data_IF_542170748299
#
_entry.id   IF_542170748299
#
_cell.length_a   1.000
_cell.length_b   1.000
_cell.length_c   1.000
_cell.angle_alpha   90.00
_cell.angle_beta   90.00
_cell.angle_gamma   90.00
#
_symmetry.space_group_name_H-M   'P 1'
#
loop_
_entity.id
_entity.type
_entity.pdbx_description
1 polymer ?
#
# COMPACT_ATOMS: atom_id res chain seq x y z
N UNK A 1 -10.92 -17.81 13.50
CA UNK A 1 -11.70 -17.81 12.99
C UNK A 1 -12.49 -18.78 12.31
N UNK A 2 -14.06 -18.59 12.34
CA UNK A 2 -15.24 -19.53 12.13
C UNK A 2 -15.19 -20.27 10.71
N UNK A 3 -14.97 -21.72 11.25
CA UNK A 3 -15.20 -22.58 10.12
C UNK A 3 -15.87 -22.72 9.00
N UNK A 4 -17.38 -21.89 9.61
CA UNK A 4 -18.43 -22.21 8.38
C UNK A 4 -17.91 -20.87 7.44
N UNK A 5 -17.09 -19.79 7.55
CA UNK A 5 -16.84 -19.38 6.30
C UNK A 5 -16.35 -19.31 5.24
N UNK A 6 -15.56 -21.06 5.03
CA UNK A 6 -15.35 -21.40 3.91
C UNK A 6 -16.93 -21.58 2.97
N UNK A 7 -17.77 -21.30 3.42
CA UNK A 7 -18.74 -21.92 2.84
C UNK A 7 -19.39 -20.80 1.79
N UNK A 8 -19.37 -19.88 2.27
CA UNK A 8 -19.44 -18.15 1.60
C UNK A 8 -18.41 -17.39 1.64
N UNK A 9 -17.40 -17.69 2.01
CA UNK A 9 -16.35 -16.74 1.79
C UNK A 9 -15.40 -16.99 -0.35
N UNK A 10 -14.50 -16.08 -0.77
CA UNK A 10 -13.66 -16.15 -1.83
C UNK A 10 -12.46 -15.51 -0.86
N UNK A 11 -11.39 -15.72 -1.29
CA UNK A 11 -10.01 -14.95 -1.07
C UNK A 11 -9.37 -15.12 -2.21
N UNK A 12 -9.48 -13.30 -2.24
CA UNK A 12 -8.44 -12.90 -3.70
C UNK A 12 -7.31 -12.29 -3.01
N UNK A 13 -6.16 -12.61 -3.74
CA UNK A 13 -4.58 -12.56 -3.52
C UNK A 13 -3.83 -12.67 -4.55
N UNK A 14 -2.54 -11.99 -4.13
CA UNK A 14 -1.67 -12.00 -5.34
C UNK A 14 -0.05 -11.71 -4.96
N UNK A 15 0.59 -12.41 -5.29
CA UNK A 15 2.51 -12.13 -4.96
C UNK A 15 2.56 -10.88 -5.47
N UNK A 16 1.96 -10.07 -6.11
CA UNK A 16 2.35 -8.60 -7.04
C UNK A 16 2.97 -7.88 -6.51
N UNK A 17 2.12 -7.51 -4.89
CA UNK A 17 2.86 -6.39 -3.97
C UNK A 17 4.18 -7.13 -3.40
N UNK A 18 3.61 -8.09 -2.55
CA UNK A 18 5.00 -8.36 -1.98
C UNK A 18 6.16 -8.41 -2.33
N UNK A 19 6.05 -8.98 -4.10
CA UNK A 19 7.33 -9.02 -5.24
C UNK A 19 7.64 -8.29 -5.59
N UNK A 20 6.78 -7.30 -5.72
CA UNK A 20 7.08 -5.64 -6.38
C UNK A 20 6.99 -6.41 -8.20
N UNK A 21 6.05 -7.53 -8.14
CA UNK A 21 5.37 -7.94 -9.61
C UNK A 21 4.45 -7.63 -10.32
N UNK A 22 4.12 -6.05 -10.15
CA UNK A 22 2.94 -5.74 -10.47
C UNK A 22 2.63 -5.74 -11.87
N UNK A 23 3.72 -5.56 -12.77
CA UNK A 23 3.25 -5.57 -14.36
C UNK A 23 3.04 -6.80 -14.71
N UNK A 24 3.34 -8.27 -14.28
CA UNK A 24 3.15 -9.42 -14.21
C UNK A 24 1.43 -9.55 -14.84
N UNK A 25 0.38 -8.71 -13.54
CA UNK A 25 -0.89 -8.46 -13.63
C UNK A 25 -1.23 -10.40 -13.32
N UNK A 26 -0.65 -10.92 -12.38
CA UNK A 26 -1.91 -12.18 -12.39
C UNK A 26 -2.03 -12.26 -10.39
N UNK A 27 -3.35 -12.58 -10.24
CA UNK A 27 -3.55 -13.21 -8.50
C UNK A 27 -4.32 -14.65 -8.82
N UNK A 28 -4.43 -14.71 -7.89
CA UNK A 28 -5.45 -15.85 -7.89
C UNK A 28 -6.41 -15.35 -6.52
N UNK A 29 -7.83 -16.91 -6.55
CA UNK A 29 -8.71 -16.83 -5.79
C UNK A 29 -8.60 -18.06 -5.41
N UNK A 30 -9.16 -18.25 -3.54
CA UNK A 30 -9.44 -19.49 -2.97
C UNK A 30 -10.86 -19.67 -2.40
N UNK A 31 -11.40 -20.56 -3.44
CA UNK A 31 -12.81 -20.82 -2.50
C UNK A 31 -13.01 -22.14 -2.63
N UNK A 32 -13.06 -22.58 -1.28
CA UNK A 32 -13.26 -23.86 -0.97
C UNK A 32 -14.82 -24.89 -1.14
N UNK A 33 -15.87 -23.67 -1.33
CA UNK A 33 -17.13 -24.16 -1.10
C UNK A 33 -16.62 -24.37 -3.06
N UNK A 34 -17.52 -25.70 -3.23
CA UNK A 34 -17.41 -25.96 -4.55
C UNK A 34 -18.84 -25.75 -5.69
N UNK A 35 -19.44 -24.99 -5.08
CA UNK A 35 -20.99 -24.40 -5.51
C UNK A 35 -20.54 -22.88 -6.62
N UNK A 36 -19.87 -22.17 -4.75
CA UNK A 36 -19.45 -20.97 -5.46
C UNK A 36 -18.52 -20.72 -5.91
N UNK A 37 -17.16 -22.06 -6.33
CA UNK A 37 -16.40 -21.61 -6.85
C UNK A 37 -16.92 -22.58 -8.39
N UNK A 38 -17.76 -23.31 -8.36
CA UNK A 38 -18.11 -23.65 -9.99
C UNK A 38 -18.95 -22.13 -10.55
N UNK A 39 -19.85 -21.10 -10.60
CA UNK A 39 -20.44 -19.89 -10.04
C UNK A 39 -19.35 -19.22 -10.74
N UNK A 40 -18.25 -18.88 -9.87
CA UNK A 40 -17.40 -17.91 -10.26
C UNK A 40 -16.16 -18.57 -11.39
N UNK A 41 -16.36 -19.55 -11.71
CA UNK A 41 -16.08 -20.10 -12.57
C UNK A 41 -16.39 -19.81 -14.09
N UNK A 42 -17.89 -20.73 -13.97
CA UNK A 42 -18.83 -19.72 -15.25
C UNK A 42 -18.65 -18.23 -15.56
N UNK A 43 -18.86 -17.27 -14.35
CA UNK A 43 -18.43 -15.97 -14.66
C UNK A 43 -17.23 -16.02 -14.78
N UNK A 44 -16.44 -15.84 -14.63
CA UNK A 44 -14.93 -16.04 -15.57
C UNK A 44 -14.76 -16.19 -17.33
N UNK A 45 -15.65 -17.43 -17.45
CA UNK A 45 -15.52 -17.63 -18.94
C UNK A 45 -16.38 -16.77 -19.57
N UNK A 46 -18.12 -16.15 -19.33
CA UNK A 46 -18.54 -15.87 -19.32
C UNK A 46 -18.02 -13.90 -19.73
N UNK A 47 -17.23 -13.58 -19.16
CA UNK A 47 -16.89 -12.60 -19.26
C UNK A 47 -15.10 -12.93 -19.60
N UNK A 48 -14.77 -13.50 -20.20
CA UNK A 48 -13.30 -13.76 -21.04
C UNK A 48 -12.35 -13.30 -19.92
N UNK A 49 -12.51 -13.82 -19.02
CA UNK A 49 -11.78 -13.52 -17.90
C UNK A 49 -11.07 -14.72 -17.29
N UNK A 50 -10.68 -15.76 -18.59
CA UNK A 50 -10.12 -17.20 -17.44
C UNK A 50 -8.32 -17.18 -18.36
N UNK A 51 -8.12 -16.46 -19.25
CA UNK A 51 -6.97 -16.63 -19.30
C UNK A 51 -5.94 -15.98 -18.57
N UNK A 52 -4.42 -16.37 -18.37
CA UNK A 52 -3.75 -15.46 -17.35
C UNK A 52 -2.23 -15.35 -18.38
N UNK A 53 -1.39 -14.77 -17.89
CA UNK A 53 -0.26 -14.39 -18.52
C UNK A 53 0.96 -15.83 -18.09
N UNK A 54 1.37 -16.24 -18.87
CA UNK A 54 2.51 -17.25 -18.54
C UNK A 54 3.51 -16.73 -18.00
N UNK A 55 4.01 -15.49 -17.72
CA UNK A 55 4.61 -14.56 -16.95
C UNK A 55 4.65 -14.69 -15.97
N UNK A 56 3.14 -14.08 -15.93
CA UNK A 56 3.12 -13.57 -14.53
C UNK A 56 2.85 -14.93 -13.69
N UNK A 57 2.31 -16.68 -13.92
CA UNK A 57 2.49 -17.47 -13.75
C UNK A 57 3.47 -17.80 -13.19
N UNK A 58 4.77 -17.80 -14.38
CA UNK A 58 5.97 -18.57 -13.58
C UNK A 58 6.94 -17.46 -12.68
N UNK A 59 6.28 -16.16 -12.62
CA UNK A 59 6.97 -15.35 -11.86
C UNK A 59 5.88 -15.22 -10.60
N UNK A 60 5.05 -16.01 -9.94
CA UNK A 60 4.83 -16.07 -8.85
C UNK A 60 4.95 -17.05 -8.18
N UNK A 61 4.83 -18.30 -8.91
CA UNK A 61 5.51 -19.30 -8.79
C UNK A 61 7.10 -19.20 -7.95
N UNK A 62 7.84 -18.67 -8.94
CA UNK A 62 9.04 -18.26 -8.22
C UNK A 62 9.01 -17.31 -6.91
N UNK A 63 8.48 -16.31 -6.68
CA UNK A 63 8.30 -15.50 -5.52
C UNK A 63 7.81 -16.35 -4.52
N UNK A 64 7.07 -17.08 -4.68
CA UNK A 64 6.80 -17.79 -3.58
C UNK A 64 7.92 -18.78 -3.18
N UNK A 65 8.52 -19.80 -4.28
CA UNK A 65 9.28 -20.58 -3.88
C UNK A 65 10.55 -20.43 -3.43
N UNK A 66 11.30 -18.79 -3.79
CA UNK A 66 12.70 -18.78 -3.58
C UNK A 66 12.51 -17.45 -3.33
N UNK A 67 11.74 -16.72 -3.53
CA UNK A 67 11.22 -14.88 -3.04
C UNK A 67 11.70 -14.50 -1.41
N UNK A 68 11.14 -15.72 -0.40
CA UNK A 68 11.94 -14.96 1.29
C UNK A 68 12.46 -14.65 0.95
N UNK A 69 14.31 -14.84 1.27
CA UNK A 69 15.44 -14.29 1.47
C UNK A 69 15.19 -12.70 1.09
N UNK A 70 14.40 -12.24 -0.42
CA UNK A 70 14.50 -11.16 -0.52
C UNK A 70 14.03 -10.41 0.19
N UNK A 71 12.37 -10.94 0.66
CA UNK A 71 11.66 -10.32 1.27
C UNK A 71 12.02 -10.25 2.54
N UNK A 72 12.44 -10.72 3.40
CA UNK A 72 13.06 -10.39 4.44
C UNK A 72 13.97 -10.01 4.64
N UNK A 73 15.04 -9.41 3.71
CA UNK A 73 15.89 -8.16 3.75
C UNK A 73 15.13 -6.76 3.63
N UNK A 74 14.36 -6.83 2.58
CA UNK A 74 13.17 -5.47 1.92
C UNK A 74 12.45 -5.14 2.92
N UNK A 75 11.82 -5.86 3.97
CA UNK A 75 11.21 -5.81 5.33
C UNK A 75 11.78 -4.93 6.34
N UNK A 76 13.33 -5.18 6.44
CA UNK A 76 14.39 -4.39 7.19
C UNK A 76 14.44 -3.33 6.22
N UNK A 77 14.60 -3.14 5.49
CA UNK A 77 14.91 -1.96 4.40
C UNK A 77 13.23 -0.76 5.06
N UNK A 78 12.14 -1.64 4.57
CA UNK A 78 10.84 -0.74 4.96
C UNK A 78 11.09 -0.36 6.17
N UNK A 79 11.11 -1.06 7.36
CA UNK A 79 11.33 -1.24 8.95
C UNK A 79 11.71 0.16 9.26
N UNK A 80 12.93 0.53 8.83
CA UNK A 80 13.99 1.81 8.52
C UNK A 80 13.83 2.36 8.08
N UNK A 81 13.20 2.63 6.73
CA UNK A 81 12.40 4.13 6.49
C UNK A 81 10.76 4.08 6.98
N UNK A 82 10.60 3.42 7.65
CA UNK A 82 9.28 4.38 8.40
C UNK A 82 10.14 4.42 9.74
N UNK A 83 10.88 4.01 10.06
CA UNK A 83 11.47 4.49 11.54
C UNK A 83 11.99 5.86 11.15
N UNK A 84 12.62 6.15 10.33
CA UNK A 84 13.87 7.78 10.12
C UNK A 84 12.18 8.46 9.71
N UNK A 85 11.26 8.20 8.95
CA UNK A 85 9.93 9.25 8.37
C UNK A 85 8.99 9.51 9.73
N UNK A 86 8.76 8.42 10.73
CA UNK A 86 8.12 8.71 11.73
C UNK A 86 9.06 9.72 12.78
N UNK A 87 10.19 8.94 13.05
CA UNK A 87 10.68 9.99 14.01
C UNK A 87 10.58 11.55 13.59
N UNK A 88 11.55 11.68 12.14
CA UNK A 88 11.77 13.02 11.88
C UNK A 88 10.14 14.12 12.07
N UNK A 89 9.24 13.00 11.55
CA UNK A 89 8.02 14.37 11.50
C UNK A 89 7.40 14.44 13.08
N UNK A 90 7.87 13.24 13.93
CA UNK A 90 7.09 13.66 15.18
C UNK A 90 7.87 14.43 15.76
N UNK A 91 9.26 14.63 15.64
CA UNK A 91 10.45 15.62 15.90
C UNK A 91 10.21 16.98 15.77
N UNK A 92 9.89 17.26 14.27
CA UNK A 92 9.95 18.31 13.55
C UNK A 92 8.31 19.38 13.44
N UNK A 93 7.65 18.29 13.41
CA UNK A 93 6.45 18.75 12.86
C UNK A 93 5.22 18.41 13.94
N UNK A 94 3.88 18.91 13.47
CA UNK A 94 2.99 18.71 14.20
C UNK A 94 2.12 16.70 13.26
N UNK A 95 2.38 16.90 12.12
CA UNK A 95 1.99 15.30 11.53
C UNK A 95 1.82 14.26 12.58
N UNK A 96 0.94 13.70 12.65
CA UNK A 96 0.99 12.84 13.38
C UNK A 96 0.80 11.54 12.34
N UNK A 97 1.91 10.28 12.54
CA UNK A 97 2.05 9.16 12.12
C UNK A 97 1.42 8.08 12.49
N UNK A 98 0.74 6.82 12.02
CA UNK A 98 0.66 5.76 12.96
C UNK A 98 1.29 4.81 11.70
N UNK A 99 2.32 4.16 12.92
CA UNK A 99 3.76 3.45 12.37
C UNK A 99 2.64 2.30 12.52
N UNK A 100 3.01 1.56 10.88
CA UNK A 100 1.87 0.90 10.55
C UNK A 100 2.80 -0.77 10.96
N UNK A 101 1.73 -1.61 11.46
CA UNK A 101 2.31 -2.95 11.25
C UNK A 101 2.51 -3.73 10.21
N UNK A 102 2.27 -3.32 9.08
CA UNK A 102 2.54 -4.43 7.54
C UNK A 102 2.51 -3.19 6.85
N UNK A 103 3.04 -3.45 5.27
CA UNK A 103 2.68 -2.57 4.50
C UNK A 103 4.02 -1.82 4.31
N UNK A 104 3.53 -0.95 3.36
CA UNK A 104 4.83 -0.20 3.03
C UNK A 104 4.15 1.56 2.38
N UNK A 105 3.34 1.89 3.59
CA UNK A 105 2.26 2.38 3.22
C UNK A 105 2.11 3.20 4.83
N UNK A 106 2.43 4.70 4.69
CA UNK A 106 2.67 5.52 5.92
C UNK A 106 1.10 6.55 5.86
N UNK A 107 0.44 6.61 7.12
CA UNK A 107 -0.98 7.38 7.19
C UNK A 107 -0.45 8.50 7.73
N UNK A 108 -0.46 9.62 6.90
CA UNK A 108 -0.13 11.24 7.70
C UNK A 108 -1.33 11.95 8.04
N UNK A 109 -1.56 12.38 9.00
CA UNK A 109 -2.56 12.80 9.91
C UNK A 109 -2.14 14.78 10.01
N UNK A 110 -2.57 15.26 9.63
CA UNK A 110 -2.33 17.00 9.45
C UNK A 110 -3.46 17.29 10.11
N UNK A 111 -4.45 16.95 11.09
CA UNK A 111 -5.84 17.71 11.72
C UNK A 111 -5.39 18.52 12.72
N UNK A 112 -4.01 18.50 13.15
CA UNK A 112 -3.48 19.57 13.81
C UNK A 112 -3.01 21.15 13.50
N UNK A 113 -3.03 21.21 11.72
CA UNK A 113 -3.26 22.08 11.59
C UNK A 113 -4.40 22.78 10.99
N UNK A 114 -4.35 24.53 11.20
CA UNK A 114 -5.80 25.05 10.38
C UNK A 114 -6.24 24.75 9.15
N UNK A 115 -6.08 24.30 8.04
CA UNK A 115 -6.15 23.94 6.76
C UNK A 115 -7.97 23.16 5.93
N UNK A 116 -8.21 23.77 5.11
CA UNK A 116 -9.29 22.82 4.61
C UNK A 116 -8.79 21.53 4.26
N UNK A 117 -9.09 20.48 3.24
CA UNK A 117 -8.52 19.29 2.79
C UNK A 117 -8.03 19.96 1.15
N UNK A 118 -8.17 20.98 0.81
CA UNK A 118 -8.14 21.49 -0.49
C UNK A 118 -6.17 22.38 -0.47
N UNK A 119 -6.55 22.85 1.05
CA UNK A 119 -5.26 23.86 0.94
C UNK A 119 -4.47 23.16 1.65
N UNK A 120 -4.21 21.81 2.25
CA UNK A 120 -3.25 21.08 2.65
C UNK A 120 -2.54 20.26 1.31
N UNK A 121 -3.64 20.15 0.65
CA UNK A 121 -3.28 19.20 -0.90
C UNK A 121 -2.24 20.16 -1.37
N UNK A 122 -3.15 21.52 -1.85
CA UNK A 122 -2.15 22.37 -2.71
C UNK A 122 -0.85 22.78 -2.05
N UNK A 123 -0.52 22.83 -0.69
CA UNK A 123 0.68 23.46 0.33
C UNK A 123 1.20 22.20 -0.18
N UNK A 124 1.22 20.50 0.14
CA UNK A 124 1.84 20.11 -0.15
C UNK A 124 2.31 19.51 -1.66
N UNK A 125 1.46 19.79 -2.53
CA UNK A 125 1.93 20.21 -4.27
C UNK A 125 2.44 21.10 -4.15
N UNK A 126 1.98 21.82 -4.07
CA UNK A 126 3.11 23.73 -4.84
C UNK A 126 4.23 23.78 -3.74
N UNK A 127 4.53 23.42 -2.29
CA UNK A 127 5.48 24.22 -1.47
C UNK A 127 6.62 22.76 -1.47
N UNK A 128 5.75 21.93 -0.89
CA UNK A 128 6.37 20.65 -0.78
C UNK A 128 7.22 19.89 -1.52
N UNK A 129 6.55 20.57 -3.11
CA UNK A 129 6.39 19.55 -4.31
C UNK A 129 6.59 17.85 -4.40
N UNK A 130 5.85 17.41 -3.74
CA UNK A 130 5.49 16.56 -3.57
C UNK A 130 4.29 15.65 -4.05
N UNK A 131 3.88 14.37 -4.45
CA UNK A 131 2.32 13.76 -5.28
C UNK A 131 2.25 13.16 -4.36
N UNK A 132 0.94 13.06 -3.14
CA UNK A 132 0.69 12.21 -2.06
C UNK A 132 -0.46 11.90 -2.42
N UNK A 133 -0.88 10.37 -2.12
CA UNK A 133 -1.93 10.02 -2.24
C UNK A 133 -3.09 10.82 -1.24
N UNK A 134 -4.59 11.60 -1.89
CA UNK A 134 -5.05 12.34 -0.87
C UNK A 134 -5.45 11.47 0.07
N UNK A 135 -6.08 11.60 1.42
CA UNK A 135 -6.81 11.10 2.13
C UNK A 135 -8.14 10.60 1.90
N UNK A 136 -8.93 12.09 1.71
CA UNK A 136 -10.14 12.22 1.24
C UNK A 136 -10.81 10.77 -0.17
N UNK A 137 -9.77 10.82 -0.46
CA UNK A 137 -9.84 9.44 -1.83
C UNK A 137 -10.44 8.34 -1.84
N UNK A 138 -10.01 7.93 0.01
CA UNK A 138 -10.47 6.52 0.56
C UNK A 138 -11.69 6.88 1.21
N UNK A 139 -12.28 8.01 1.53
CA UNK A 139 -13.81 8.15 2.32
C UNK A 139 -13.41 8.98 3.62
N UNK A 140 -14.93 9.72 3.55
CA UNK A 140 -14.18 11.01 4.17
C UNK A 140 -13.37 11.07 5.84
N UNK A 141 -13.62 10.50 6.04
CA UNK A 141 -12.20 9.91 7.52
C UNK A 141 -10.45 10.33 6.98
N UNK A 142 -10.84 10.56 5.72
CA UNK A 142 -9.50 10.23 5.23
C UNK A 142 -9.09 12.00 5.08
N UNK A 143 -10.19 12.99 5.24
CA UNK A 143 -10.25 14.20 5.29
C UNK A 143 -9.05 14.49 6.21
N UNK A 144 -8.10 15.37 5.62
CA UNK A 144 -6.91 16.10 6.36
C UNK A 144 -5.71 15.40 6.55
N UNK A 145 -5.89 13.87 6.07
CA UNK A 145 -4.89 13.10 5.63
C UNK A 145 -4.18 13.10 4.30
N UNK A 146 -2.99 12.33 4.11
CA UNK A 146 -2.08 12.05 2.91
C UNK A 146 -1.51 10.10 3.45
N UNK A 147 -1.46 9.67 1.87
CA UNK A 147 -1.04 8.42 2.24
C UNK A 147 0.70 8.32 1.31
N UNK A 148 1.93 8.30 2.29
CA UNK A 148 2.39 8.48 1.97
C UNK A 148 3.38 6.87 1.52
N UNK A 149 3.84 6.08 0.16
CA UNK A 149 4.88 5.04 -0.12
C UNK A 149 6.45 5.11 0.07
N UNK A 150 6.62 4.35 1.60
CA UNK A 150 8.13 4.57 1.59
C UNK A 150 9.14 3.39 0.85
N UNK A 151 7.96 2.05 -0.15
CA UNK A 151 8.87 1.56 -0.85
C UNK A 151 9.87 2.31 -2.30
N UNK A 152 10.85 3.06 -1.99
CA UNK A 152 11.43 3.65 -3.09
C UNK A 152 13.40 3.66 -2.06
N UNK A 153 14.27 4.29 -2.54
CA UNK A 153 15.49 4.21 -2.19
C UNK A 153 15.69 5.38 -1.07
N UNK A 154 16.51 4.97 -0.29
CA UNK A 154 16.37 5.75 0.99
C UNK A 154 16.64 7.32 0.90
N UNK A 155 17.34 7.80 -0.57
CA UNK A 155 17.50 9.40 -0.72
C UNK A 155 16.53 10.16 -0.86
N UNK A 156 15.37 9.51 -1.51
CA UNK A 156 14.44 9.36 -1.98
C UNK A 156 13.47 10.21 -0.93
N UNK A 157 13.47 9.31 0.35
CA UNK A 157 12.69 8.96 1.49
C UNK A 157 13.56 10.05 2.02
N UNK A 158 14.59 10.26 2.47
CA UNK A 158 15.08 11.52 3.29
C UNK A 158 14.78 13.36 2.79
N UNK A 159 14.90 12.95 1.28
CA UNK A 159 14.32 13.95 0.71
C UNK A 159 12.69 14.49 0.62
N UNK A 160 11.94 13.35 0.21
CA UNK A 160 10.50 13.78 0.96
C UNK A 160 10.21 13.92 2.52
N UNK A 161 11.33 13.62 3.70
CA UNK A 161 11.04 13.78 4.88
C UNK A 161 11.21 15.23 5.39
N UNK A 162 12.35 15.63 4.14
CA UNK A 162 13.34 17.09 4.45
C UNK A 162 12.04 18.10 3.83
N UNK A 163 11.68 18.04 3.04
CA UNK A 163 10.22 18.47 2.08
C UNK A 163 9.07 18.74 3.34
N UNK A 164 8.61 17.86 3.77
CA UNK A 164 7.66 18.00 4.92
C UNK A 164 7.82 18.27 5.95
N UNK A 165 9.41 18.11 6.67
CA UNK A 165 9.77 18.50 7.77
C UNK A 165 9.34 20.94 7.62
N UNK A 166 10.29 20.73 6.37
CA UNK A 166 10.63 22.27 5.83
C UNK A 166 9.39 23.00 5.54
N UNK A 167 8.18 22.15 5.47
CA UNK A 167 7.08 22.99 4.86
C UNK A 167 5.86 22.83 5.92
N UNK A 168 5.97 21.77 7.04
CA UNK A 168 5.13 21.87 8.07
C UNK A 168 6.05 21.90 9.42
N UNK A 169 7.08 22.77 9.59
CA UNK A 169 7.68 22.54 10.71
C UNK A 169 6.61 23.40 11.69
N UNK A 170 6.72 23.07 12.83
CA UNK A 170 6.29 23.61 14.12
C UNK A 170 6.97 25.34 14.69
#
# INVERSE_FOLDING_TARGET
VDPSFKDFSLILTSATKTFNIAGTKNSYVVIENPKLRTAFKQRQLANNQHEISGLGYIATEAAYRHGKPWLTELKQVFEKHIDYVVDALHEKTQIRVMKPQGTYLLWLDFSAYPYTDDELHAKIHDQAKLILNRGSDFGKEGTLHARLNVAAPFTLIEEITKRLVETFHK
#
